data_IF_073384973530
#
_entry.id   IF_073384973530
#
_cell.length_a   1.000
_cell.length_b   1.000
_cell.length_c   1.000
_cell.angle_alpha   90.00
_cell.angle_beta   90.00
_cell.angle_gamma   90.00
#
_symmetry.space_group_name_H-M   'P 1'
#
loop_
_entity.id
_entity.type
_entity.pdbx_description
1 polymer ?
#
# COMPACT_ATOMS: atom_id res chain seq x y z
N UNK A 1 35.97 -43.23 45.38
CA UNK A 1 35.32 -43.44 44.18
C UNK A 1 34.23 -42.53 44.21
N UNK A 2 33.96 -41.32 43.73
CA UNK A 2 32.54 -40.20 43.40
C UNK A 2 32.40 -40.45 41.60
N UNK A 3 31.07 -41.09 41.38
CA UNK A 3 30.91 -40.77 40.01
C UNK A 3 29.97 -40.01 39.89
N UNK A 4 30.77 -39.49 38.89
CA UNK A 4 29.93 -37.96 38.25
C UNK A 4 28.77 -38.75 37.57
N UNK A 5 27.26 -38.45 37.85
CA UNK A 5 26.24 -38.50 36.91
C UNK A 5 26.40 -37.02 36.12
N UNK A 6 26.19 -37.65 34.91
CA UNK A 6 26.07 -36.42 33.87
C UNK A 6 24.63 -37.00 33.09
N UNK A 7 23.98 -35.67 34.26
CA UNK A 7 22.75 -35.69 33.76
C UNK A 7 22.60 -35.14 32.01
N UNK A 8 22.08 -35.59 31.16
CA UNK A 8 21.96 -35.00 29.29
C UNK A 8 20.70 -34.36 30.11
N UNK A 9 20.77 -33.14 29.78
CA UNK A 9 20.03 -32.12 29.74
C UNK A 9 19.20 -32.04 28.12
N UNK A 10 18.40 -32.85 28.22
CA UNK A 10 17.41 -32.25 26.57
C UNK A 10 16.84 -30.89 26.99
N UNK A 11 18.28 -30.24 25.99
CA UNK A 11 17.96 -28.89 25.28
C UNK A 11 16.45 -29.54 24.07
N UNK A 12 15.37 -29.26 24.30
CA UNK A 12 14.19 -29.09 23.69
C UNK A 12 14.32 -27.45 23.10
N UNK A 13 15.29 -27.89 21.98
CA UNK A 13 15.23 -26.74 21.15
C UNK A 13 13.75 -26.41 20.59
N UNK A 14 13.00 -25.43 21.11
CA UNK A 14 11.85 -25.19 20.24
C UNK A 14 12.21 -24.10 19.01
N UNK A 15 12.40 -25.14 18.11
CA UNK A 15 12.18 -25.13 16.58
C UNK A 15 10.96 -24.49 16.49
N UNK A 16 10.62 -23.31 16.50
CA UNK A 16 9.59 -22.71 16.38
C UNK A 16 8.95 -23.16 15.02
N UNK A 17 7.79 -23.73 15.46
CA UNK A 17 6.93 -24.76 13.91
C UNK A 17 6.91 -24.00 13.09
N UNK A 18 7.86 -24.17 11.65
CA UNK A 18 7.95 -23.58 10.86
C UNK A 18 6.24 -23.38 10.50
N UNK A 19 5.60 -21.90 9.70
CA UNK A 19 3.99 -21.94 10.10
C UNK A 19 3.76 -21.72 8.26
N UNK A 20 4.51 -22.74 8.03
CA UNK A 20 4.49 -23.24 6.37
C UNK A 20 2.67 -24.29 5.61
N UNK A 21 2.42 -22.43 5.79
CA UNK A 21 1.26 -22.78 4.91
C UNK A 21 1.18 -22.16 3.92
N UNK A 22 0.44 -23.21 2.29
CA UNK A 22 0.41 -23.04 1.34
C UNK A 22 -1.26 -21.67 0.71
N UNK A 23 -1.80 -22.08 1.82
CA UNK A 23 -3.20 -21.67 1.59
C UNK A 23 -3.67 -21.43 2.78
N UNK A 24 -4.34 -20.17 2.66
CA UNK A 24 -5.45 -19.62 3.85
C UNK A 24 -6.84 -19.39 3.46
N UNK A 25 -7.52 -19.66 3.87
CA UNK A 25 -9.13 -20.14 2.92
C UNK A 25 -10.25 -19.71 4.35
N UNK A 26 -10.66 -18.45 3.91
CA UNK A 26 -11.93 -17.89 4.90
C UNK A 26 -13.09 -18.26 4.29
N UNK A 27 -13.88 -18.98 5.31
CA UNK A 27 -14.95 -19.90 5.43
C UNK A 27 -15.93 -19.42 6.50
N UNK A 28 -17.17 -18.25 6.48
CA UNK A 28 -17.95 -18.32 7.29
C UNK A 28 -17.26 -17.72 8.45
N UNK A 29 -17.05 -18.04 9.84
CA UNK A 29 -16.47 -17.50 10.97
C UNK A 29 -15.32 -18.03 11.16
N UNK A 30 -14.72 -18.27 9.87
CA UNK A 30 -12.75 -19.04 10.58
C UNK A 30 -12.22 -18.87 9.07
N UNK A 31 -10.63 -19.29 9.60
CA UNK A 31 -9.39 -18.75 8.19
C UNK A 31 -9.24 -20.61 8.46
N UNK A 32 -9.08 -21.48 7.71
CA UNK A 32 -8.26 -22.68 8.04
C UNK A 32 -7.08 -22.75 7.01
N UNK A 33 -6.14 -22.77 7.30
CA UNK A 33 -4.38 -22.73 6.82
C UNK A 33 -4.38 -24.46 6.39
N UNK A 34 -3.96 -24.77 5.20
CA UNK A 34 -3.36 -25.35 4.45
C UNK A 34 -2.30 -25.72 3.82
N UNK A 35 -1.59 -26.65 3.86
CA UNK A 35 -0.62 -27.43 3.39
C UNK A 35 -0.47 -28.74 2.41
N UNK A 36 0.07 -28.64 1.34
CA UNK A 36 -0.11 -30.25 0.14
C UNK A 36 -1.88 -30.75 0.51
N UNK A 37 -2.72 -29.78 0.60
CA UNK A 37 -4.01 -29.85 0.91
C UNK A 37 -4.57 -30.39 2.23
N UNK A 38 -3.65 -30.80 3.14
CA UNK A 38 -3.86 -30.70 4.50
C UNK A 38 -4.18 -29.54 5.11
N UNK A 39 -5.27 -29.53 6.23
CA UNK A 39 -5.48 -28.66 6.93
C UNK A 39 -4.23 -28.23 8.27
N UNK A 40 -3.40 -27.64 8.53
CA UNK A 40 -2.88 -27.72 9.30
C UNK A 40 -3.12 -26.63 10.38
N UNK A 41 -4.01 -25.63 10.61
CA UNK A 41 -4.39 -25.02 11.79
C UNK A 41 -5.52 -24.16 10.98
N UNK A 42 -6.64 -23.67 12.20
CA UNK A 42 -7.83 -23.02 11.94
C UNK A 42 -7.70 -22.10 12.92
N UNK A 43 -7.73 -20.51 12.53
CA UNK A 43 -8.26 -19.58 13.60
C UNK A 43 -9.68 -19.30 13.66
N UNK A 44 -10.83 -19.14 14.66
CA UNK A 44 -12.23 -19.16 14.63
C UNK A 44 -12.50 -17.55 15.11
N UNK A 45 -13.09 -16.73 14.51
CA UNK A 45 -13.44 -15.56 14.47
C UNK A 45 -14.90 -15.39 15.36
N UNK A 46 -15.48 -14.37 15.89
CA UNK A 46 -16.62 -14.39 16.36
C UNK A 46 -17.72 -13.61 14.93
N UNK A 47 -17.37 -13.41 14.42
CA UNK A 47 -17.62 -12.52 13.16
C UNK A 47 -17.68 -12.86 11.98
N UNK A 48 -18.46 -12.91 10.78
CA UNK A 48 -18.46 -13.50 9.64
C UNK A 48 -17.21 -12.71 8.89
N UNK A 49 -16.26 -13.07 7.79
CA UNK A 49 -15.40 -12.94 7.08
C UNK A 49 -15.25 -12.96 5.60
N UNK A 50 -15.53 -12.23 4.53
CA UNK A 50 -15.82 -11.90 3.60
C UNK A 50 -14.06 -11.83 2.50
N UNK A 51 -13.50 -10.64 2.62
CA UNK A 51 -12.53 -10.87 1.61
C UNK A 51 -10.97 -11.02 2.43
N UNK A 52 -10.27 -11.79 1.43
CA UNK A 52 -8.89 -11.79 2.18
C UNK A 52 -7.70 -11.27 1.40
N UNK A 53 -6.70 -10.71 2.22
CA UNK A 53 -5.39 -10.33 1.95
C UNK A 53 -4.36 -10.95 2.49
N UNK A 54 -3.16 -11.09 2.00
CA UNK A 54 -1.98 -11.29 2.94
C UNK A 54 -1.24 -10.57 2.73
N UNK A 55 -0.32 -9.76 3.78
CA UNK A 55 0.81 -8.82 4.33
C UNK A 55 1.88 -10.03 4.14
N UNK A 56 3.00 -10.20 3.15
CA UNK A 56 3.85 -10.60 2.92
C UNK A 56 5.22 -10.11 3.65
N UNK A 57 4.96 -8.86 4.00
CA UNK A 57 6.28 -8.17 4.37
C UNK A 57 6.16 -8.39 6.21
N UNK A 58 5.28 -8.59 6.67
CA UNK A 58 4.61 -8.46 8.03
C UNK A 58 4.02 -9.84 8.40
N UNK A 59 4.16 -10.65 7.89
CA UNK A 59 3.49 -11.90 7.52
C UNK A 59 2.50 -12.15 8.66
N UNK A 60 1.16 -11.07 7.66
CA UNK A 60 -0.16 -10.77 8.62
C UNK A 60 -1.06 -10.62 7.71
N UNK A 61 -2.17 -11.93 7.93
CA UNK A 61 -3.74 -12.10 7.27
C UNK A 61 -4.48 -10.89 6.84
N UNK A 62 -4.87 -9.94 6.24
CA UNK A 62 -5.77 -8.98 6.12
C UNK A 62 -7.35 -9.63 5.62
N UNK A 63 -8.23 -8.95 6.46
CA UNK A 63 -9.56 -9.52 5.94
C UNK A 63 -10.68 -8.53 6.23
N UNK A 64 -11.95 -8.61 5.89
CA UNK A 64 -13.09 -7.89 5.91
C UNK A 64 -13.83 -8.84 7.20
N UNK A 65 -13.86 -8.10 7.93
CA UNK A 65 -15.29 -8.08 8.82
C UNK A 65 -16.69 -7.64 9.10
N UNK A 66 -17.67 -8.62 8.85
CA UNK A 66 -18.95 -8.09 8.50
C UNK A 66 -19.52 -7.03 9.84
N UNK A 67 -19.13 -7.78 10.50
CA UNK A 67 -20.09 -7.82 12.38
C UNK A 67 -19.50 -6.49 12.75
N UNK A 68 -17.88 -5.80 13.01
CA UNK A 68 -17.70 -4.88 13.21
C UNK A 68 -17.60 -3.60 12.05
N UNK A 69 -18.49 -2.49 12.64
CA UNK A 69 -18.48 -1.63 12.00
C UNK A 69 -19.19 -1.71 10.59
N UNK A 70 -20.04 -2.94 10.00
CA UNK A 70 -20.61 -3.28 9.21
C UNK A 70 -19.41 -2.83 7.69
N UNK A 71 -18.54 -3.62 8.12
CA UNK A 71 -16.94 -4.12 7.04
C UNK A 71 -15.86 -3.43 7.17
N UNK A 72 -15.65 -3.54 8.62
CA UNK A 72 -14.12 -3.18 9.24
C UNK A 72 -12.85 -4.02 8.15
N UNK A 73 -11.88 -3.17 8.15
CA UNK A 73 -10.76 -3.67 7.44
C UNK A 73 -9.97 -4.27 9.26
N UNK A 74 -9.43 -5.37 8.96
CA UNK A 74 -8.82 -6.07 10.20
C UNK A 74 -7.73 -6.92 9.84
N UNK A 75 -6.92 -7.18 10.27
CA UNK A 75 -5.63 -8.06 10.50
C UNK A 75 -5.26 -9.31 11.47
N UNK A 76 -4.52 -10.29 11.49
CA UNK A 76 -4.11 -10.96 12.30
C UNK A 76 -2.51 -11.21 11.68
N UNK A 77 -2.17 -11.38 13.15
CA UNK A 77 -0.60 -11.72 12.62
C UNK A 77 -0.17 -13.12 12.39
N UNK A 78 0.15 -13.21 11.48
CA UNK A 78 0.32 -14.85 11.61
C UNK A 78 1.68 -15.87 13.12
N UNK A 79 2.59 -14.95 12.97
CA UNK A 79 3.79 -15.47 13.98
C UNK A 79 3.32 -15.69 15.72
N UNK A 80 2.66 -14.10 15.93
CA UNK A 80 2.06 -13.82 17.73
C UNK A 80 0.86 -13.39 18.39
N UNK A 81 0.07 -14.12 16.56
CA UNK A 81 -1.43 -14.06 16.70
C UNK A 81 -2.29 -12.73 17.05
N UNK A 82 -1.36 -11.38 17.05
CA UNK A 82 -1.91 -10.14 17.37
C UNK A 82 -3.41 -9.82 16.56
N UNK A 83 -4.30 -9.00 16.80
CA UNK A 83 -5.67 -8.86 15.83
C UNK A 83 -5.49 -7.26 16.42
N UNK A 84 -5.73 -6.47 15.24
CA UNK A 84 -5.90 -5.42 14.83
C UNK A 84 -6.67 -4.69 13.92
N UNK A 85 -7.26 -3.57 13.80
CA UNK A 85 -8.16 -3.19 12.69
C UNK A 85 -8.12 -1.78 12.22
N UNK A 86 -7.91 -1.63 10.81
CA UNK A 86 -7.22 -0.40 10.36
C UNK A 86 -8.36 0.70 10.02
N UNK A 87 -9.22 0.12 9.73
CA UNK A 87 -10.23 0.74 9.26
C UNK A 87 -11.79 0.29 9.85
N UNK A 88 -12.40 0.98 10.67
CA UNK A 88 -13.79 0.83 11.40
C UNK A 88 -14.56 2.27 10.81
N UNK A 89 -15.12 1.42 10.16
CA UNK A 89 -16.51 3.25 9.18
C UNK A 89 -17.22 2.45 8.65
N UNK A 90 -18.77 2.77 9.70
CA UNK A 90 -20.21 2.15 8.82
C UNK A 90 -20.70 3.01 7.79
N UNK A 91 -21.25 1.36 7.25
CA UNK A 91 -21.93 2.14 6.07
C UNK A 91 -21.18 1.74 4.48
N UNK A 92 -20.13 1.19 4.80
CA UNK A 92 -19.61 0.39 3.53
C UNK A 92 -20.10 -0.91 3.20
N UNK A 93 -19.13 -1.23 1.81
CA UNK A 93 -19.49 -2.60 1.51
C UNK A 93 -18.29 -3.48 0.69
N UNK A 94 -17.21 -3.46 1.78
CA UNK A 94 -15.90 -3.97 1.01
C UNK A 94 -15.77 -5.18 0.49
N UNK A 95 -15.64 -5.39 -0.49
CA UNK A 95 -15.41 -6.72 -1.60
C UNK A 95 -14.35 -7.29 -2.02
N UNK A 96 -13.25 -6.72 -2.40
CA UNK A 96 -11.83 -6.69 -2.60
C UNK A 96 -10.84 -6.39 -1.66
N UNK A 97 -9.91 -7.30 -1.21
CA UNK A 97 -8.66 -6.33 -1.06
C UNK A 97 -7.62 -7.10 -1.74
N UNK A 98 -5.98 -6.05 -2.18
CA UNK A 98 -5.47 -5.69 -2.59
C UNK A 98 -4.13 -6.03 -1.96
N UNK A 99 -3.11 -5.75 -0.84
CA UNK A 99 -2.06 -5.03 -0.17
C UNK A 99 -0.77 -5.27 -1.63
N UNK A 100 -0.23 -4.01 -1.31
CA UNK A 100 0.87 -3.62 -2.18
C UNK A 100 2.34 -3.56 -1.36
N UNK A 101 2.96 -5.06 -1.27
CA UNK A 101 4.62 -5.46 -0.86
C UNK A 101 5.10 -4.21 -0.82
N UNK A 102 5.47 -3.08 -1.74
CA UNK A 102 6.37 -2.22 -2.26
C UNK A 102 5.78 -0.92 -1.51
N UNK A 103 4.57 -0.72 -1.37
CA UNK A 103 4.35 0.88 -0.49
C UNK A 103 4.01 0.68 0.54
N UNK A 104 3.23 -0.90 0.47
CA UNK A 104 2.92 -1.59 2.39
C UNK A 104 1.97 -0.48 2.44
N UNK A 105 0.75 -0.27 1.35
CA UNK A 105 -0.56 0.15 1.14
C UNK A 105 -1.13 -1.00 0.83
N UNK A 106 -2.53 -1.01 1.34
CA UNK A 106 -3.56 -2.17 1.47
C UNK A 106 -4.53 -1.39 0.66
N UNK A 107 -5.18 -1.83 -0.78
CA UNK A 107 -6.06 -1.28 -1.54
C UNK A 107 -7.49 -1.88 -1.67
N UNK A 108 -8.43 -1.37 -1.81
CA UNK A 108 -9.52 -2.41 -1.00
C UNK A 108 -11.09 -1.35 -2.52
N UNK A 109 -11.84 -2.32 -2.73
CA UNK A 109 -12.92 -1.78 -3.65
C UNK A 109 -13.69 -1.49 -2.02
N UNK A 110 -15.03 -0.68 -2.84
CA UNK A 110 -16.41 -0.34 -2.13
C UNK A 110 -17.47 -0.45 -2.91
N UNK A 111 -18.28 -1.18 -3.00
CA UNK A 111 -19.39 -1.22 -3.95
C UNK A 111 -20.59 -0.50 -3.66
N UNK A 112 -20.56 0.28 -1.89
CA UNK A 112 -21.81 1.21 -2.12
C UNK A 112 -21.31 2.87 -2.42
N UNK A 113 -20.20 2.80 -2.11
CA UNK A 113 -19.19 4.01 -2.48
C UNK A 113 -18.88 3.98 -3.99
N UNK A 114 -18.81 3.31 -4.89
CA UNK A 114 -18.34 2.90 -5.89
C UNK A 114 -17.49 3.42 -6.40
N UNK A 115 -16.23 2.72 -4.88
CA UNK A 115 -14.87 3.56 -5.05
C UNK A 115 -13.56 2.34 -4.82
N UNK A 116 -12.36 2.74 -5.30
CA UNK A 116 -11.36 2.17 -5.01
C UNK A 116 -9.96 3.17 -4.17
N UNK A 117 -10.24 2.52 -2.90
CA UNK A 117 -9.22 3.20 -1.86
C UNK A 117 -8.21 2.67 -1.34
N UNK A 118 -7.51 3.55 -0.73
CA UNK A 118 -6.48 2.39 0.17
C UNK A 118 -6.17 3.27 1.46
N UNK A 119 -5.33 2.40 2.22
CA UNK A 119 -4.84 2.91 3.64
C UNK A 119 -3.14 2.68 3.68
N UNK A 120 -2.39 2.87 4.64
CA UNK A 120 -1.53 2.22 5.04
C UNK A 120 -1.63 1.54 6.28
N UNK A 121 -1.17 0.22 6.65
CA UNK A 121 -1.19 -0.30 7.97
C UNK A 121 -0.24 -0.31 9.30
N UNK A 122 -0.28 1.39 9.23
CA UNK A 122 0.16 1.63 10.25
C UNK A 122 -0.62 1.01 11.60
N UNK A 123 -0.17 0.35 12.70
CA UNK A 123 -0.85 0.27 14.30
C UNK A 123 -1.07 1.50 14.83
N UNK A 124 -2.51 1.39 15.49
CA UNK A 124 -3.13 2.52 15.92
C UNK A 124 -3.64 3.82 15.29
N UNK A 125 -3.10 3.78 13.80
CA UNK A 125 -4.01 4.65 12.96
C UNK A 125 -5.22 5.08 12.81
N UNK A 126 -5.88 5.81 12.90
CA UNK A 126 -7.78 5.93 12.68
C UNK A 126 -7.51 6.12 11.42
N UNK A 127 -7.44 6.10 10.56
CA UNK A 127 -7.05 5.39 8.98
C UNK A 127 -8.66 5.50 8.30
N UNK A 128 -9.65 6.42 7.01
CA UNK A 128 -10.81 7.09 6.37
C UNK A 128 -10.61 6.07 5.53
N UNK A 129 -9.54 5.36 4.77
CA UNK A 129 -9.46 5.20 3.39
C UNK A 129 -9.10 6.74 2.66
N UNK A 130 -8.19 6.91 1.70
CA UNK A 130 -7.69 8.04 1.30
C UNK A 130 -8.54 7.24 -0.35
N UNK A 131 -8.85 8.17 -0.91
CA UNK A 131 -9.67 7.76 -2.34
C UNK A 131 -8.63 7.42 -3.54
N UNK A 132 -8.93 6.88 -4.29
CA UNK A 132 -7.84 6.37 -5.58
C UNK A 132 -8.66 6.94 -6.79
N UNK A 133 -10.02 6.03 -6.66
CA UNK A 133 -10.75 6.98 -7.58
C UNK A 133 -12.42 6.49 -7.31
N UNK A 134 -12.85 7.17 -7.65
CA UNK A 134 -14.53 7.23 -8.01
C UNK A 134 -15.07 7.37 -8.84
N UNK A 135 -15.93 5.85 -9.37
CA UNK A 135 -16.58 5.04 -9.87
C UNK A 135 -18.16 6.10 -10.51
N UNK A 136 -18.85 6.18 -11.48
CA UNK A 136 -19.92 6.81 -11.92
C UNK A 136 -20.84 5.76 -12.00
N UNK A 137 -21.08 5.03 -12.75
CA UNK A 137 -22.23 3.72 -13.11
C UNK A 137 -21.76 2.52 -12.59
N UNK A 138 -20.03 2.44 -12.82
CA UNK A 138 -19.53 0.76 -12.23
C UNK A 138 -19.56 0.52 -10.84
N UNK A 139 -19.60 -0.21 -10.71
CA UNK A 139 -19.27 -1.26 -9.29
C UNK A 139 -18.29 -2.07 -9.45
N UNK A 140 -17.01 -1.81 -8.71
CA UNK A 140 -15.80 -2.48 -9.10
C UNK A 140 -15.89 -3.68 -8.10
N UNK A 141 -15.28 -4.97 -8.39
CA UNK A 141 -15.60 -6.38 -7.49
C UNK A 141 -14.43 -6.54 -7.09
N UNK A 142 -13.64 -7.78 -8.00
CA UNK A 142 -12.41 -7.87 -7.30
C UNK A 142 -11.17 -6.90 -7.68
N UNK A 143 -10.01 -7.06 -6.86
CA UNK A 143 -9.00 -5.95 -7.22
C UNK A 143 -7.26 -6.80 -6.81
N UNK A 144 -6.44 -6.41 -7.51
CA UNK A 144 -5.07 -7.07 -7.68
C UNK A 144 -3.89 -5.88 -8.08
N UNK A 145 -3.17 -5.82 -7.12
CA UNK A 145 -2.18 -4.72 -7.45
C UNK A 145 -1.13 -5.22 -7.98
N UNK A 146 -0.97 -4.25 -9.10
CA UNK A 146 1.00 -4.56 -9.85
C UNK A 146 1.80 -3.95 -9.24
N UNK A 147 2.08 -4.27 -8.37
CA UNK A 147 3.09 -3.91 -7.47
C UNK A 147 4.51 -3.06 -7.94
N UNK A 148 4.56 -3.89 -9.39
CA UNK A 148 5.74 -3.42 -10.08
C UNK A 148 5.59 -2.53 -11.03
N UNK A 149 4.76 -1.73 -11.41
CA UNK A 149 4.19 -0.87 -12.26
C UNK A 149 3.70 0.37 -11.28
N UNK A 150 2.91 0.04 -10.30
CA UNK A 150 2.36 0.75 -9.65
C UNK A 150 0.84 1.18 -10.46
N UNK A 151 -0.19 -0.13 -10.76
CA UNK A 151 -1.11 0.25 -11.04
C UNK A 151 -1.84 -0.37 -10.03
N UNK A 152 -3.12 -0.10 -9.75
CA UNK A 152 -4.32 -1.22 -9.36
C UNK A 152 -4.96 -1.57 -11.01
N UNK A 153 -5.36 -2.90 -10.39
CA UNK A 153 -6.30 -3.58 -11.47
C UNK A 153 -7.46 -3.93 -10.62
N UNK A 154 -8.65 -3.51 -11.32
CA UNK A 154 -9.77 -4.16 -11.25
C UNK A 154 -11.01 -4.74 -12.29
N UNK A 155 -12.25 -5.41 -11.78
CA UNK A 155 -13.03 -5.64 -12.76
C UNK A 155 -14.30 -4.71 -12.47
N UNK A 156 -14.44 -4.10 -13.42
CA UNK A 156 -15.74 -2.94 -13.51
C UNK A 156 -17.07 -3.81 -14.06
N UNK A 157 -18.04 -3.81 -12.99
CA UNK A 157 -19.12 -4.78 -13.15
C UNK A 157 -20.48 -3.36 -13.29
N UNK A 158 -21.69 -4.47 -13.46
CA UNK A 158 -22.85 -2.97 -13.38
C UNK A 158 -23.41 -2.49 -14.76
N UNK A 159 -22.35 -2.83 -16.08
CA UNK A 159 -22.27 -2.38 -17.60
C UNK A 159 -22.82 -3.78 -18.12
N UNK A 160 -23.38 -3.51 -19.19
CA UNK A 160 -24.03 -4.34 -19.96
C UNK A 160 -23.05 -5.47 -20.62
N UNK A 161 -21.46 -4.73 -20.94
CA UNK A 161 -20.12 -5.50 -20.77
C UNK A 161 -19.42 -5.17 -19.69
N UNK A 162 -19.25 -6.27 -18.79
CA UNK A 162 -17.99 -5.64 -17.73
C UNK A 162 -16.65 -5.85 -18.30
N UNK A 163 -15.53 -5.37 -17.52
CA UNK A 163 -14.30 -4.41 -18.01
C UNK A 163 -13.65 -4.49 -16.73
N UNK A 164 -12.28 -5.11 -17.61
CA UNK A 164 -11.01 -5.21 -16.69
C UNK A 164 -10.37 -3.71 -16.83
N UNK A 165 -10.41 -3.24 -15.30
CA UNK A 165 -9.33 -1.40 -16.02
C UNK A 165 -8.08 -1.38 -15.71
N UNK A 166 -7.02 -0.71 -15.20
CA UNK A 166 -6.17 -0.14 -14.28
C UNK A 166 -6.24 1.25 -14.21
N UNK A 167 -6.10 1.43 -13.08
CA UNK A 167 -5.42 2.85 -12.75
C UNK A 167 -3.88 3.06 -11.59
N UNK A 168 -3.20 4.11 -11.72
CA UNK A 168 -1.91 4.14 -10.99
C UNK A 168 -2.47 4.68 -9.03
N UNK A 169 -1.65 4.00 -8.71
CA UNK A 169 -2.19 4.19 -7.02
C UNK A 169 -2.21 5.43 -6.66
N UNK A 170 -1.89 6.46 -7.38
CA UNK A 170 -2.57 8.09 -7.33
C UNK A 170 -3.59 8.00 -7.85
N UNK A 171 -4.49 7.14 -8.70
CA UNK A 171 -5.67 7.78 -9.36
C UNK A 171 -5.33 8.57 -10.91
N UNK A 172 -3.85 8.62 -11.24
CA UNK A 172 -4.09 8.87 -12.47
C UNK A 172 -3.87 7.81 -13.62
N UNK A 173 -4.05 8.07 -15.15
CA UNK A 173 -4.03 7.35 -16.09
C UNK A 173 -4.96 5.90 -15.72
N UNK A 174 -6.13 6.22 -15.75
CA UNK A 174 -7.36 4.86 -15.93
C UNK A 174 -7.25 4.48 -17.43
N UNK A 175 -7.46 3.46 -17.31
CA UNK A 175 -7.09 2.51 -19.14
C UNK A 175 -8.04 1.59 -18.74
N UNK A 176 -9.08 1.25 -19.86
CA UNK A 176 -9.83 0.30 -19.96
C UNK A 176 -8.60 -1.31 -20.63
N UNK A 177 -8.70 -2.06 -19.96
CA UNK A 177 -7.72 -3.03 -20.53
C UNK A 177 -8.19 -4.19 -21.41
N UNK A 178 -9.65 -4.64 -20.80
CA UNK A 178 -10.39 -5.19 -21.70
C UNK A 178 -11.92 -5.20 -21.23
N UNK A 179 -11.83 -5.54 -22.22
CA UNK A 179 -14.07 -5.34 -22.33
C UNK A 179 -14.32 -6.86 -22.61
N UNK A 180 -14.98 -7.42 -21.46
CA UNK A 180 -15.24 -8.52 -21.62
C UNK A 180 -16.45 -9.21 -21.87
N UNK A 181 -16.55 -9.77 -23.37
CA UNK A 181 -17.82 -10.43 -23.94
C UNK A 181 -18.03 -11.44 -24.21
N UNK A 182 -18.97 -12.42 -23.60
CA UNK A 182 -19.50 -13.59 -23.71
C UNK A 182 -19.59 -13.75 -25.49
N UNK A 183 -19.17 -14.81 -25.80
CA UNK A 183 -19.71 -15.36 -27.61
C UNK A 183 -20.44 -16.46 -27.11
N UNK A 184 -21.20 -16.88 -26.17
CA UNK A 184 -21.73 -18.33 -26.06
C UNK A 184 -22.48 -18.42 -24.90
N UNK A 185 -23.19 -16.84 -24.73
CA UNK A 185 -24.37 -17.19 -23.32
C UNK A 185 -25.78 -16.20 -24.30
N UNK A 186 -26.54 -16.49 -23.69
CA UNK A 186 -27.79 -15.76 -23.68
C UNK A 186 -28.02 -14.44 -23.84
N UNK A 187 -28.28 -13.77 -24.81
CA UNK A 187 -28.13 -12.73 -24.63
C UNK A 187 -29.34 -11.77 -23.34
N UNK A 188 -29.79 -12.18 -22.92
CA UNK A 188 -30.31 -11.70 -21.46
C UNK A 188 -29.84 -12.23 -19.98
N UNK A 189 -28.27 -13.05 -20.83
CA UNK A 189 -27.72 -13.07 -19.54
C UNK A 189 -26.04 -12.33 -18.89
N UNK A 190 -26.30 -11.67 -18.27
CA UNK A 190 -24.48 -10.62 -17.77
C UNK A 190 -24.10 -11.29 -17.31
N UNK A 191 -22.90 -11.01 -17.66
CA UNK A 191 -21.66 -11.99 -17.53
C UNK A 191 -21.19 -11.60 -15.93
N UNK A 192 -20.95 -12.32 -15.39
CA UNK A 192 -20.30 -11.89 -13.74
C UNK A 192 -19.24 -12.54 -13.36
N UNK A 193 -17.85 -12.35 -13.58
CA UNK A 193 -16.20 -12.57 -13.86
C UNK A 193 -16.47 -11.96 -11.98
N UNK A 194 -15.88 -12.81 -11.24
CA UNK A 194 -16.13 -13.26 -10.19
C UNK A 194 -14.66 -13.00 -9.94
N UNK A 195 -13.16 -13.06 -10.04
CA UNK A 195 -11.90 -12.80 -9.78
C UNK A 195 -11.09 -12.32 -10.52
N UNK A 196 -9.80 -11.69 -10.06
CA UNK A 196 -8.53 -11.24 -10.89
C UNK A 196 -7.50 -11.61 -10.07
N UNK A 197 -6.61 -11.91 -10.80
CA UNK A 197 -5.02 -11.77 -9.71
C UNK A 197 -4.10 -11.13 -11.00
N UNK A 198 -3.58 -11.33 -10.42
CA UNK A 198 -1.80 -10.32 -11.37
C UNK A 198 -1.02 -11.37 -10.86
N UNK A 199 0.15 -11.78 -11.78
CA UNK A 199 1.29 -12.54 -11.72
C UNK A 199 2.22 -11.52 -12.27
N UNK A 200 2.87 -10.58 -11.18
CA UNK A 200 4.11 -9.89 -11.31
C UNK A 200 5.28 -10.33 -12.30
N UNK A 201 5.75 -11.34 -12.21
CA UNK A 201 7.22 -12.04 -12.61
C UNK A 201 6.61 -12.18 -14.17
N UNK A 202 5.28 -13.28 -14.07
CA UNK A 202 5.14 -13.28 -15.79
C UNK A 202 4.26 -12.60 -16.76
N UNK A 203 3.91 -11.26 -15.98
CA UNK A 203 3.26 -9.64 -16.69
C UNK A 203 2.21 -10.40 -17.08
N UNK A 204 1.51 -10.81 -16.10
CA UNK A 204 0.20 -11.71 -16.26
C UNK A 204 -0.82 -11.72 -16.08
N UNK A 205 -2.08 -11.35 -16.67
CA UNK A 205 -3.40 -11.32 -15.78
C UNK A 205 -4.03 -12.29 -16.11
N UNK A 206 -4.81 -13.09 -14.87
CA UNK A 206 -5.88 -14.08 -14.98
C UNK A 206 -6.86 -13.47 -14.20
N UNK A 207 -8.28 -14.22 -14.77
CA UNK A 207 -9.82 -13.84 -14.51
C UNK A 207 -10.43 -14.99 -14.84
N UNK A 208 -11.96 -15.59 -14.09
CA UNK A 208 -12.54 -16.37 -13.66
C UNK A 208 -13.92 -15.59 -14.74
N UNK A 209 -14.44 -15.88 -15.83
CA UNK A 209 -15.50 -16.14 -16.39
C UNK A 209 -16.57 -16.96 -16.91
N UNK A 210 -17.84 -16.86 -16.31
CA UNK A 210 -18.70 -17.78 -17.18
C UNK A 210 -18.78 -18.36 -18.30
N UNK A 211 -18.23 -19.65 -18.54
CA UNK A 211 -18.34 -19.88 -19.99
C UNK A 211 -20.09 -20.74 -20.64
N UNK A 212 -20.57 -21.27 -19.54
CA UNK A 212 -22.22 -21.50 -19.47
C UNK A 212 -22.78 -21.64 -18.72
N UNK A 213 -24.45 -21.64 -18.79
CA UNK A 213 -24.93 -21.90 -17.11
C UNK A 213 -23.88 -22.96 -15.63
N UNK A 214 -23.22 -23.76 -16.25
CA UNK A 214 -22.73 -24.86 -15.13
C UNK A 214 -21.36 -24.58 -15.16
N UNK A 215 -20.44 -24.28 -16.35
CA UNK A 215 -19.16 -24.37 -15.94
C UNK A 215 -17.91 -22.65 -16.41
N UNK A 216 -16.82 -22.56 -16.21
CA UNK A 216 -16.55 -21.32 -16.28
C UNK A 216 -15.41 -21.56 -16.92
N UNK A 217 -14.43 -20.54 -17.15
CA UNK A 217 -13.41 -20.80 -18.19
C UNK A 217 -12.47 -19.41 -17.58
N UNK A 218 -11.09 -20.06 -16.90
CA UNK A 218 -9.81 -19.51 -16.23
C UNK A 218 -9.25 -18.73 -17.67
N UNK A 219 -9.12 -17.77 -17.74
CA UNK A 219 -8.67 -17.10 -18.92
C UNK A 219 -7.14 -16.10 -18.77
N UNK A 220 -6.59 -15.71 -19.39
CA UNK A 220 -5.38 -14.88 -19.34
C UNK A 220 -4.84 -14.19 -20.86
N UNK A 221 -4.47 -12.68 -19.62
CA UNK A 221 -4.06 -11.96 -21.08
C UNK A 221 -2.91 -11.26 -20.25
N UNK A 222 -1.74 -10.24 -21.50
CA UNK A 222 -1.13 -9.45 -20.60
C UNK A 222 -1.55 -8.60 -20.11
N UNK A 223 -0.68 -7.73 -19.17
CA UNK A 223 -1.42 -6.55 -18.14
C UNK A 223 -1.62 -5.51 -19.04
N UNK A 224 -1.47 -5.10 -20.54
CA UNK A 224 -1.84 -4.67 -21.05
C UNK A 224 -3.53 -4.97 -22.52
N UNK A 225 -3.57 -5.92 -21.85
CA UNK A 225 -4.85 -6.67 -22.34
C UNK A 225 -4.80 -7.01 -23.83
N UNK A 226 -3.85 -7.79 -24.45
CA UNK A 226 -3.36 -8.11 -25.40
C UNK A 226 -3.71 -9.47 -24.97
N UNK A 227 -4.44 -10.03 -25.76
CA UNK A 227 -4.81 -11.52 -24.88
C UNK A 227 -4.15 -12.47 -25.95
N UNK A 228 -2.78 -12.95 -25.38
CA UNK A 228 -1.99 -13.84 -25.85
C UNK A 228 -2.00 -15.00 -26.05
N UNK A 229 -3.36 -15.72 -25.29
CA UNK A 229 -4.21 -16.96 -25.58
C UNK A 229 -5.40 -16.60 -24.89
N UNK A 230 -6.44 -17.00 -26.06
CA UNK A 230 -7.90 -17.46 -25.09
C UNK A 230 -8.16 -19.01 -25.14
N UNK A 231 -6.95 -19.47 -24.10
CA UNK A 231 -6.88 -20.84 -23.52
C UNK A 231 -7.92 -21.39 -22.15
N UNK A 232 -8.92 -21.68 -22.58
CA UNK A 232 -9.48 -22.53 -21.52
C UNK A 232 -8.47 -23.81 -20.89
N UNK A 233 -7.83 -23.09 -19.74
CA UNK A 233 -7.10 -24.21 -19.05
C UNK A 233 -7.99 -25.41 -18.67
N UNK A 234 -8.95 -24.91 -18.09
CA UNK A 234 -9.83 -26.48 -17.39
C UNK A 234 -11.67 -26.16 -18.28
N UNK A 235 -11.39 -28.05 -18.61
CA UNK A 235 -13.13 -28.37 -18.82
C UNK A 235 -13.27 -29.25 -17.44
N UNK A 236 -14.01 -28.59 -16.62
CA UNK A 236 -14.80 -29.79 -15.84
C UNK A 236 -15.94 -30.17 -16.13
N UNK A 237 -15.78 -31.92 -15.63
CA UNK A 237 -16.42 -32.62 -15.96
C UNK A 237 -18.06 -32.37 -15.92
N UNK A 238 -18.96 -32.59 -17.08
CA UNK A 238 -19.67 -31.68 -17.74
C UNK A 238 -21.11 -31.58 -17.23
N UNK A 239 -20.93 -32.51 -15.51
CA UNK A 239 -22.18 -32.64 -14.79
C UNK A 239 -22.26 -32.01 -13.31
N UNK A 240 -21.67 -30.58 -12.98
CA UNK A 240 -21.11 -30.04 -12.30
C UNK A 240 -22.06 -28.75 -11.94
N UNK A 241 -23.27 -28.58 -11.11
CA UNK A 241 -24.10 -27.21 -11.21
C UNK A 241 -22.73 -26.81 -10.28
N UNK A 242 -22.37 -25.41 -10.47
CA UNK A 242 -21.55 -24.48 -9.80
C UNK A 242 -22.29 -23.66 -9.86
N UNK A 243 -21.65 -22.59 -8.51
CA UNK A 243 -22.63 -21.49 -8.74
C UNK A 243 -21.85 -20.44 -8.98
N UNK A 244 -21.18 -19.45 -10.11
CA UNK A 244 -20.33 -18.69 -10.56
C UNK A 244 -20.03 -17.84 -9.36
N UNK A 245 -21.07 -17.08 -8.90
CA UNK A 245 -20.51 -16.40 -7.33
C UNK A 245 -19.62 -16.34 -6.88
N UNK A 246 -19.27 -17.53 -6.47
CA UNK A 246 -18.41 -17.69 -5.21
C UNK A 246 -17.19 -17.71 -5.33
N UNK A 247 -16.79 -18.26 -6.90
CA UNK A 247 -15.50 -18.67 -7.02
C UNK A 247 -14.35 -17.23 -6.95
N UNK A 248 -13.11 -18.08 -6.33
CA UNK A 248 -12.30 -16.86 -6.17
C UNK A 248 -10.93 -17.66 -6.39
N UNK A 249 -9.83 -16.95 -7.11
CA UNK A 249 -8.65 -17.44 -7.48
C UNK A 249 -7.44 -16.76 -6.58
N UNK A 250 -6.27 -17.49 -6.52
CA UNK A 250 -5.30 -17.15 -5.90
C UNK A 250 -3.74 -17.38 -6.65
N UNK A 251 -2.65 -16.93 -6.14
CA UNK A 251 -1.48 -17.30 -7.04
C UNK A 251 -0.01 -17.25 -5.73
N UNK A 252 0.37 -18.55 -5.84
CA UNK A 252 1.55 -18.79 -5.11
C UNK A 252 2.57 -18.34 -6.10
N UNK A 253 4.15 -19.12 -5.59
CA UNK A 253 5.40 -18.53 -6.77
C UNK A 253 4.79 -19.56 -8.01
N UNK A 254 4.47 -20.61 -7.99
CA UNK A 254 4.45 -22.02 -9.08
C UNK A 254 3.15 -22.14 -9.56
N UNK A 255 1.84 -21.68 -8.46
CA UNK A 255 0.77 -22.27 -8.96
C UNK A 255 -0.42 -21.57 -8.73
N UNK A 256 -1.45 -21.61 -10.12
CA UNK A 256 -2.27 -20.98 -9.53
C UNK A 256 -4.14 -21.78 -8.56
N UNK A 257 -4.45 -21.20 -7.28
CA UNK A 257 -5.21 -21.96 -7.10
C UNK A 257 -6.85 -21.09 -7.12
N UNK A 258 -7.57 -22.46 -7.07
CA UNK A 258 -8.82 -22.02 -7.57
C UNK A 258 -9.83 -23.07 -6.90
N UNK A 259 -10.78 -22.18 -6.49
CA UNK A 259 -11.94 -22.49 -5.84
C UNK A 259 -12.97 -22.90 -6.27
N UNK A 260 -13.78 -24.04 -6.16
CA UNK A 260 -15.00 -24.59 -6.91
C UNK A 260 -16.07 -24.91 -5.82
N UNK A 261 -17.70 -24.44 -6.50
CA UNK A 261 -18.30 -24.91 -5.76
C UNK A 261 -19.00 -26.39 -5.76
N UNK A 262 -19.20 -27.27 -5.56
CA UNK A 262 -20.06 -28.24 -6.04
C UNK A 262 -21.28 -28.49 -5.30
N UNK A 263 -21.98 -29.51 -5.96
CA UNK A 263 -23.44 -29.77 -5.41
C UNK A 263 -24.19 -30.42 -4.65
N UNK A 264 -22.75 -31.02 -3.70
CA UNK A 264 -23.35 -31.59 -2.23
C UNK A 264 -22.92 -30.67 -1.59
N UNK A 265 -22.78 -29.09 -1.83
CA UNK A 265 -22.84 -27.94 -0.51
C UNK A 265 -21.04 -28.16 -0.33
N UNK A 266 -20.31 -28.77 -0.45
CA UNK A 266 -19.02 -28.05 -0.07
C UNK A 266 -18.43 -27.60 -1.15
N UNK A 267 -17.40 -26.16 -0.76
CA UNK A 267 -16.42 -25.35 -1.67
C UNK A 267 -15.19 -27.10 -1.92
N UNK A 268 -14.68 -27.20 -2.60
CA UNK A 268 -13.18 -27.68 -3.23
C UNK A 268 -12.28 -26.76 -3.86
N UNK A 269 -11.24 -26.95 -3.29
CA UNK A 269 -9.63 -25.56 -3.70
C UNK A 269 -9.27 -26.87 -4.76
N UNK A 270 -8.85 -26.18 -6.01
CA UNK A 270 -7.99 -27.09 -6.72
C UNK A 270 -6.75 -26.25 -7.05
N UNK A 271 -5.63 -26.76 -7.43
CA UNK A 271 -4.27 -26.37 -7.72
C UNK A 271 -3.73 -27.03 -9.16
N UNK A 272 -3.02 -25.75 -9.47
CA UNK A 272 -2.27 -26.16 -11.24
C UNK A 272 -1.01 -25.28 -11.20
N UNK A 273 -0.11 -25.96 -11.82
CA UNK A 273 0.87 -24.91 -12.29
C UNK A 273 0.82 -23.82 -13.41
N UNK A 274 1.31 -22.42 -12.74
CA UNK A 274 1.30 -21.65 -14.19
C UNK A 274 2.21 -22.11 -15.42
N UNK A 275 2.72 -22.66 -15.60
CA UNK A 275 3.23 -23.34 -16.70
C UNK A 275 2.66 -23.87 -17.46
N UNK A 276 1.33 -24.29 -16.76
CA UNK A 276 0.39 -25.25 -17.45
C UNK A 276 0.16 -24.75 -18.67
N UNK A 277 -0.29 -25.71 -20.06
CA UNK A 277 -0.59 -25.58 -21.47
C UNK A 277 -2.12 -25.97 -21.18
N UNK A 278 -2.82 -25.80 -22.87
CA UNK A 278 -4.22 -25.76 -23.27
C UNK A 278 -4.42 -28.11 -22.94
N UNK A 279 -5.31 -27.98 -21.77
CA UNK A 279 -5.90 -29.53 -21.28
C UNK A 279 -5.11 -29.88 -20.48
N UNK A 280 -4.38 -28.91 -19.55
CA UNK A 280 -3.76 -29.54 -18.03
C UNK A 280 -4.70 -30.00 -17.44
N UNK A 281 -4.54 -30.62 -16.33
CA UNK A 281 -5.90 -30.81 -15.44
C UNK A 281 -5.28 -30.20 -13.92
N UNK A 282 -6.40 -29.85 -12.81
CA UNK A 282 -6.04 -28.89 -12.07
C UNK A 282 -6.50 -30.09 -10.63
N UNK A 283 -5.92 -30.17 -9.83
CA UNK A 283 -5.70 -31.06 -9.06
C UNK A 283 -6.54 -30.71 -7.69
N UNK A 284 -7.29 -31.50 -7.51
CA UNK A 284 -8.22 -30.88 -5.86
C UNK A 284 -7.27 -31.62 -5.28
N UNK A 285 -7.26 -30.51 -4.38
CA UNK A 285 -6.47 -30.59 -2.59
C UNK A 285 -7.03 -30.36 -1.35
N UNK A 286 -8.41 -29.64 -1.77
CA UNK A 286 -9.16 -29.68 -0.46
C UNK A 286 -10.79 -29.80 -0.81
N UNK A 287 -11.17 -31.13 -0.09
CA UNK A 287 -12.45 -31.70 -0.22
C UNK A 287 -13.11 -31.28 1.72
N UNK A 288 -14.10 -30.50 1.53
CA UNK A 288 -15.46 -31.21 2.36
C UNK A 288 -15.32 -29.41 3.59
N UNK A 289 -15.52 -28.21 3.18
CA UNK A 289 -16.22 -27.04 4.21
C UNK A 289 -17.32 -26.88 3.47
N UNK A 290 -18.71 -26.62 5.13
CA UNK A 290 -19.45 -26.97 4.43
C UNK A 290 -20.78 -25.43 4.10
N UNK A 291 -21.64 -25.06 3.32
CA UNK A 291 -22.45 -24.81 3.30
C UNK A 291 -22.00 -22.93 2.56
N UNK A 292 -22.09 -22.43 1.08
CA UNK A 292 -22.96 -21.13 0.82
C UNK A 292 -22.96 -20.09 1.68
N UNK A 293 -21.41 -19.62 1.77
CA UNK A 293 -21.38 -18.34 2.12
C UNK A 293 -20.38 -17.44 1.41
N UNK A 294 -20.31 -16.45 0.98
CA UNK A 294 -19.17 -15.74 0.48
C UNK A 294 -17.60 -16.50 1.48
N UNK A 295 -16.87 -16.65 0.50
CA UNK A 295 -15.47 -17.17 0.86
C UNK A 295 -14.41 -16.32 0.09
N UNK A 296 -13.05 -16.25 0.54
CA UNK A 296 -11.88 -16.29 0.00
C UNK A 296 -10.92 -17.30 0.53
N UNK A 297 -9.86 -17.05 -0.62
CA UNK A 297 -8.52 -17.72 -0.64
C UNK A 297 -7.22 -16.68 -0.55
N UNK A 298 -6.67 -16.94 -0.16
CA UNK A 298 -4.99 -16.15 -0.14
C UNK A 298 -3.74 -17.37 -0.17
N UNK A 299 -3.03 -17.15 -1.21
CA UNK A 299 -2.15 -18.34 -1.35
C UNK A 299 -1.08 -17.46 -0.64
N UNK A 300 0.28 -18.09 0.19
CA UNK A 300 1.45 -17.80 0.90
C UNK A 300 1.95 -17.68 -0.40
N UNK A 301 2.11 -15.95 -0.90
CA UNK A 301 3.18 -15.34 -1.87
C UNK A 301 4.47 -15.26 -1.33
N UNK A 302 5.27 -15.55 -1.64
CA UNK A 302 7.03 -15.82 -1.19
C UNK A 302 7.43 -15.25 -2.59
N UNK A 303 6.48 -14.27 -3.35
CA UNK A 303 7.56 -13.81 -4.53
C UNK A 303 7.83 -12.23 -3.83
N UNK A 304 9.63 -12.78 -3.11
CA UNK A 304 10.18 -11.18 -2.73
C UNK A 304 10.34 -10.25 -3.83
N UNK A 305 9.39 -9.28 -3.96
CA UNK A 305 9.27 -8.58 -5.26
C UNK A 305 10.94 -8.24 -6.09
N UNK A 306 12.17 -7.56 -5.15
CA UNK A 306 13.06 -7.86 -4.97
C UNK A 306 13.72 -8.79 -6.16
N UNK A 307 13.07 -9.72 -6.33
CA UNK A 307 13.94 -11.22 -7.08
C UNK A 307 13.55 -10.80 -8.39
N UNK A 308 12.08 -10.09 -9.23
CA UNK A 308 12.06 -9.95 -10.13
C UNK A 308 12.36 -8.58 -11.17
N UNK A 309 13.15 -9.64 -11.85
CA UNK A 309 14.06 -8.83 -13.19
C UNK A 309 13.63 -7.71 -13.81
N UNK A 310 11.89 -7.25 -14.33
CA UNK A 310 11.51 -6.58 -14.47
C UNK A 310 10.60 -5.46 -14.35
N UNK A 311 10.95 -5.59 -12.40
CA UNK A 311 9.71 -5.02 -11.64
C UNK A 311 10.13 -3.51 -11.62
N UNK A 312 9.72 -2.48 -12.15
CA UNK A 312 10.22 -1.50 -11.91
C UNK A 312 10.73 -0.68 -10.15
N UNK A 313 9.36 -1.30 -9.78
CA UNK A 313 9.46 -0.96 -8.04
C UNK A 313 10.19 -1.29 -7.35
N UNK A 314 11.33 -2.29 -8.24
CA UNK A 314 12.81 -3.21 -7.48
C UNK A 314 13.98 -2.23 -7.91
N UNK A 315 13.65 -1.44 -9.16
CA UNK A 315 14.96 -0.51 -8.98
C UNK A 315 14.97 0.18 -7.90
N UNK A 316 14.22 0.26 -7.41
CA UNK A 316 13.74 1.22 -6.35
C UNK A 316 14.00 0.71 -4.66
N UNK A 317 14.12 0.06 -4.66
CA UNK A 317 14.32 -0.71 -2.98
C UNK A 317 15.60 -1.29 -2.88
N UNK A 318 15.99 -1.60 -4.08
CA UNK A 318 18.18 -1.36 -3.93
C UNK A 318 18.25 -0.13 -4.00
N UNK A 319 19.20 0.47 -3.17
CA UNK A 319 19.70 1.90 -2.94
C UNK A 319 20.03 2.60 -3.85
N UNK A 320 18.93 2.90 -5.07
CA UNK A 320 19.33 3.89 -6.28
C UNK A 320 18.36 3.63 -7.13
N UNK A 321 17.25 3.11 -7.29
CA UNK A 321 16.07 3.42 -8.21
C UNK A 321 15.07 3.34 -7.95
N UNK A 322 13.68 4.04 -7.77
CA UNK A 322 11.90 4.94 -7.37
C UNK A 322 11.10 4.99 -6.72
N UNK A 323 10.90 5.91 -6.43
CA UNK A 323 9.33 6.81 -6.09
C UNK A 323 9.61 7.37 -7.12
N UNK A 324 8.76 7.97 -7.98
CA UNK A 324 9.04 8.67 -9.38
C UNK A 324 8.52 10.31 -8.90
N UNK A 325 9.40 10.93 -8.83
CA UNK A 325 9.05 12.13 -7.47
C UNK A 325 8.31 13.33 -8.00
N UNK A 326 7.63 13.94 -7.28
CA UNK A 326 6.90 15.29 -7.86
C UNK A 326 7.67 16.15 -7.16
N UNK A 327 7.89 17.29 -8.30
CA UNK A 327 8.60 18.46 -7.90
C UNK A 327 8.03 19.89 -8.12
N UNK A 328 8.10 20.75 -7.30
CA UNK A 328 7.43 22.18 -7.46
C UNK A 328 8.08 22.75 -7.78
N UNK A 329 9.58 23.09 -7.49
CA UNK A 329 10.56 24.16 -8.26
C UNK A 329 11.55 23.11 -8.38
N UNK A 330 11.46 22.19 -9.63
CA UNK A 330 12.63 21.36 -9.89
C UNK A 330 11.63 20.08 -10.47
N UNK A 331 12.86 19.25 -11.08
CA UNK A 331 12.54 17.97 -11.98
C UNK A 331 12.85 17.15 -11.50
N UNK A 332 11.81 16.22 -12.24
CA UNK A 332 11.66 14.57 -11.79
C UNK A 332 12.77 13.84 -12.10
N UNK A 333 13.37 13.14 -10.95
CA UNK A 333 15.10 12.27 -11.57
C UNK A 333 13.60 10.59 -11.78
N UNK A 334 13.42 10.39 -12.98
CA UNK A 334 13.00 9.55 -13.97
C UNK A 334 13.82 7.87 -13.38
N UNK A 335 12.74 7.33 -12.35
CA UNK A 335 13.44 6.32 -11.59
C UNK A 335 14.05 6.14 -10.80
N UNK A 336 14.05 7.33 -9.64
CA UNK A 336 14.69 8.01 -8.60
C UNK A 336 13.32 8.53 -7.63
N UNK A 337 14.05 7.99 -6.00
CA UNK A 337 12.91 8.69 -5.10
C UNK A 337 12.67 10.39 -5.16
N UNK A 338 13.49 11.10 -5.52
CA UNK A 338 14.05 12.24 -5.00
C UNK A 338 14.10 13.13 -6.33
N UNK A 339 13.51 14.39 -5.86
CA UNK A 339 13.99 15.53 -6.87
C UNK A 339 14.92 16.30 -6.85
N UNK A 340 15.22 16.89 -8.16
CA UNK A 340 15.84 18.04 -8.13
C UNK A 340 15.70 19.67 -7.97
N UNK A 341 16.50 20.12 -7.25
CA UNK A 341 15.57 21.79 -6.87
C UNK A 341 16.24 22.83 -7.78
N UNK A 342 15.65 23.79 -7.99
CA UNK A 342 16.04 25.25 -8.74
C UNK A 342 17.10 25.61 -7.65
N UNK A 343 17.46 26.94 -8.09
CA UNK A 343 18.33 27.74 -6.94
C UNK A 343 17.57 28.44 -6.22
N UNK A 344 17.53 28.38 -4.91
CA UNK A 344 16.79 29.00 -4.06
C UNK A 344 15.46 28.05 -3.32
N UNK A 345 15.72 26.78 -3.73
CA UNK A 345 14.95 25.68 -3.00
C UNK A 345 14.82 24.39 -2.67
N UNK A 346 14.57 24.10 -1.83
CA UNK A 346 15.22 23.01 -0.96
C UNK A 346 14.04 21.82 -0.34
N UNK A 347 14.20 20.85 0.14
CA UNK A 347 13.15 19.75 0.26
C UNK A 347 12.76 18.53 -0.48
N UNK A 348 12.26 17.26 -0.11
CA UNK A 348 12.09 16.67 -1.09
C UNK A 348 11.12 16.69 -2.10
N UNK A 349 10.84 17.45 -2.23
CA UNK A 349 9.64 18.16 -3.38
C UNK A 349 10.24 19.68 -3.97
N UNK A 350 11.48 20.27 -3.74
CA UNK A 350 11.66 21.49 -3.99
C UNK A 350 10.55 22.40 -3.78
N UNK A 351 10.01 22.28 -2.58
CA UNK A 351 8.95 22.75 -2.08
C UNK A 351 8.79 24.04 -1.19
N UNK A 352 10.10 24.14 -0.17
CA UNK A 352 10.84 24.41 0.89
C UNK A 352 11.34 25.82 0.10
N UNK A 353 11.52 27.58 0.27
CA UNK A 353 12.48 28.22 -0.36
C UNK A 353 13.38 27.95 1.04
N UNK A 354 14.59 28.66 0.48
CA UNK A 354 16.00 28.80 1.13
C UNK A 354 15.77 30.32 2.24
N UNK A 355 14.84 31.07 1.64
CA UNK A 355 14.63 32.32 2.18
C UNK A 355 13.60 32.21 3.04
N UNK A 356 12.41 30.98 3.72
CA UNK A 356 11.53 31.18 4.44
C UNK A 356 11.89 30.82 5.63
N UNK A 357 11.58 32.18 6.30
CA UNK A 357 12.02 32.71 7.94
C UNK A 357 13.37 32.11 7.48
N UNK A 358 14.57 32.80 6.71
CA UNK A 358 15.89 32.75 6.87
C UNK A 358 16.07 34.04 7.61
N UNK A 359 15.89 35.30 6.95
CA UNK A 359 15.75 36.33 7.89
C UNK A 359 14.99 36.75 8.77
N UNK A 360 15.75 37.32 10.16
CA UNK A 360 14.98 37.26 11.43
C UNK A 360 14.27 38.47 10.65
N UNK A 361 14.82 39.51 11.17
CA UNK A 361 14.29 40.97 10.94
C UNK A 361 14.80 42.24 9.83
N UNK A 362 15.23 41.82 8.53
CA UNK A 362 15.50 42.00 7.54
C UNK A 362 14.22 41.08 6.51
N UNK A 363 15.32 41.94 5.09
CA UNK A 363 14.87 41.08 3.41
C UNK A 363 16.00 40.10 2.98
N UNK A 364 15.30 39.15 2.63
CA UNK A 364 16.37 38.26 2.07
C UNK A 364 16.15 38.54 0.87
N UNK A 365 17.55 38.14 0.60
CA UNK A 365 17.45 37.90 -0.90
C UNK A 365 18.34 36.72 -1.36
N UNK A 366 18.82 36.37 -2.76
CA UNK A 366 19.59 35.78 -2.91
C UNK A 366 21.04 35.68 -3.70
N UNK A 367 22.16 35.43 -3.70
CA UNK A 367 23.43 35.92 -3.93
C UNK A 367 23.27 34.76 -5.36
N UNK A 368 24.70 35.34 -6.18
CA UNK A 368 25.08 34.65 -7.28
C UNK A 368 25.00 33.39 -7.18
N UNK A 369 25.33 32.64 -6.12
CA UNK A 369 25.46 31.35 -5.99
C UNK A 369 24.06 30.16 -5.73
N UNK A 370 23.28 31.27 -5.25
CA UNK A 370 21.92 31.27 -5.45
C UNK A 370 21.16 30.55 -4.05
N UNK A 371 22.46 31.13 -2.91
CA UNK A 371 22.39 30.90 -1.29
C UNK A 371 21.71 31.97 -0.76
N UNK A 372 20.87 32.52 0.50
CA UNK A 372 20.11 33.25 0.87
C UNK A 372 21.42 34.47 1.71
N UNK A 373 20.93 35.67 1.62
CA UNK A 373 21.73 36.28 1.82
C UNK A 373 20.41 37.41 2.49
N UNK A 374 20.56 38.18 4.18
CA UNK A 374 19.70 39.25 4.67
C UNK A 374 20.44 40.40 4.11
N UNK A 375 19.62 41.16 4.23
CA UNK A 375 20.26 42.81 4.28
C UNK A 375 18.61 43.20 5.14
N UNK A 376 19.28 43.69 6.74
CA UNK A 376 19.02 43.84 7.74
C UNK A 376 18.60 44.93 7.82
N UNK A 377 17.10 45.07 9.00
CA UNK A 377 15.84 46.77 9.08
C UNK A 377 17.18 47.40 9.84
N UNK A 378 17.19 48.61 9.79
CA UNK A 378 18.17 49.27 11.03
C UNK A 378 17.76 49.10 12.79
N UNK A 379 18.88 48.68 13.22
CA UNK A 379 19.44 48.31 14.48
C UNK A 379 19.18 47.24 14.61
N UNK A 380 19.71 45.91 13.81
CA UNK A 380 19.53 44.64 13.48
C UNK A 380 20.83 44.20 12.88
N UNK A 381 21.36 43.41 13.39
CA UNK A 381 22.71 43.31 12.75
C UNK A 381 22.89 41.62 12.67
N UNK A 382 23.84 40.97 12.32
CA UNK A 382 24.31 39.68 12.29
C UNK A 382 23.86 39.25 10.62
N UNK A 383 24.66 37.62 10.63
CA UNK A 383 23.91 36.84 9.12
C UNK A 383 22.40 36.89 8.94
N UNK A 384 21.62 36.59 9.74
CA UNK A 384 20.15 36.48 10.02
C UNK A 384 19.89 37.72 10.22
N UNK A 385 20.39 39.08 10.65
CA UNK A 385 19.89 39.91 11.47
C UNK A 385 19.08 39.77 12.77
N UNK A 386 19.74 38.74 13.29
CA UNK A 386 19.45 38.08 14.69
C UNK A 386 19.85 39.01 15.76
N UNK A 387 20.62 40.21 15.87
CA UNK A 387 21.04 40.75 16.86
C UNK A 387 20.35 41.99 16.81
N UNK A 388 19.88 42.55 17.41
CA UNK A 388 19.44 43.85 18.03
C UNK A 388 20.93 45.12 18.96
N UNK A 389 21.16 45.62 17.57
CA UNK A 389 22.08 46.63 17.86
C UNK A 389 22.59 47.13 19.29
N UNK A 390 21.19 47.46 19.74
CA UNK A 390 21.23 48.32 20.94
C UNK A 390 20.90 47.75 22.36
N UNK A 391 20.53 46.30 22.32
CA UNK A 391 20.40 45.16 23.13
C UNK A 391 21.50 45.04 24.11
N UNK A 392 21.97 45.68 25.19
CA UNK A 392 23.18 45.33 25.93
C UNK A 392 23.86 46.65 25.51
N UNK A 393 23.99 47.46 24.40
CA UNK A 393 25.19 48.21 23.81
C UNK A 393 25.10 49.04 24.98
N UNK A 394 24.05 49.88 25.91
CA UNK A 394 25.18 50.79 26.51
C UNK A 394 24.80 50.43 27.76
N UNK A 395 25.43 50.75 28.95
CA UNK A 395 25.69 49.89 30.19
C UNK A 395 25.24 51.45 30.84
N UNK A 396 24.70 50.88 32.32
CA UNK A 396 24.63 52.07 33.28
C UNK A 396 23.23 52.75 33.18
N UNK A 397 22.38 52.28 32.39
CA UNK A 397 21.45 53.07 32.07
C UNK A 397 20.99 54.01 31.30
N UNK A 398 22.56 53.70 29.92
CA UNK A 398 22.35 54.72 29.06
C UNK A 398 21.44 54.44 27.79
N UNK A 399 21.17 55.54 27.24
CA UNK A 399 20.08 55.32 26.38
C UNK A 399 20.83 55.23 24.55
N UNK A 400 19.89 53.89 24.86
CA UNK A 400 20.99 53.90 23.16
C UNK A 400 19.95 54.34 22.11
N UNK A 401 20.80 55.05 20.94
CA UNK A 401 20.09 55.47 19.53
C UNK A 401 21.18 55.00 18.56
N UNK A 402 20.35 54.93 17.13
CA UNK A 402 21.36 54.97 16.18
C UNK A 402 21.66 56.36 15.06
N UNK A 403 22.61 56.53 14.67
CA UNK A 403 23.10 57.95 13.69
C UNK A 403 22.79 57.71 12.55
N UNK A 404 22.94 58.84 11.80
CA UNK A 404 22.18 58.92 10.52
C UNK A 404 23.11 57.72 9.31
N UNK A 405 24.42 56.45 10.04
CA UNK A 405 24.51 55.37 9.39
C UNK A 405 24.32 54.27 9.90
N UNK A 406 23.39 54.20 10.48
CA UNK A 406 22.51 53.13 11.19
C UNK A 406 23.55 52.70 12.46
N UNK A 407 24.77 53.03 12.73
CA UNK A 407 25.88 52.48 13.62
C UNK A 407 24.69 53.40 15.49
N UNK A 408 25.15 51.95 16.34
CA UNK A 408 24.34 52.32 17.42
C UNK A 408 25.63 53.40 18.57
N UNK A 409 24.88 54.45 19.22
CA UNK A 409 25.76 55.72 19.99
C UNK A 409 24.71 55.29 21.71
N UNK A 410 25.34 55.28 22.51
CA UNK A 410 24.94 55.49 23.67
C UNK A 410 24.85 57.56 24.24
N UNK A 411 24.06 57.77 24.80
CA UNK A 411 23.83 59.04 25.63
C UNK A 411 23.66 58.86 27.53
N UNK A 412 24.90 58.73 27.69
CA UNK A 412 25.25 58.81 29.20
C UNK A 412 24.36 59.72 30.08
N UNK A 413 23.58 58.83 31.21
CA UNK A 413 23.88 59.68 32.58
C UNK A 413 25.07 60.57 32.89
N UNK A 414 24.76 61.34 33.43
CA UNK A 414 26.01 62.70 34.03
C UNK A 414 27.10 62.13 35.10
N UNK A 415 26.98 61.06 35.70
CA UNK A 415 27.43 60.08 36.44
C UNK A 415 28.54 59.02 35.54
N UNK A 416 28.05 58.69 34.27
CA UNK A 416 29.05 57.59 33.77
C UNK A 416 29.32 58.53 32.08
N UNK A 417 30.66 57.54 31.88
CA UNK A 417 31.52 58.08 30.30
C UNK A 417 32.04 56.55 29.73
N UNK A 418 32.42 57.01 28.71
CA UNK A 418 32.77 55.97 27.88
C UNK A 418 31.96 55.77 26.50
N UNK A 419 32.35 54.72 25.27
CA UNK A 419 31.29 54.90 24.29
C UNK A 419 30.05 53.94 24.90
N UNK A 420 30.12 53.57 25.36
CA UNK A 420 29.11 52.44 25.62
C UNK A 420 28.68 53.07 27.44
N UNK A 421 28.82 53.91 27.78
CA UNK A 421 28.96 53.94 29.44
C UNK A 421 29.26 53.80 30.43
N UNK A 422 30.27 52.41 30.56
CA UNK A 422 31.11 52.00 30.89
C UNK A 422 31.95 52.58 31.90
N UNK A 423 32.20 53.50 31.87
CA UNK A 423 33.18 54.25 33.11
C UNK A 423 32.20 55.37 34.08
N UNK A 424 32.56 55.39 35.26
CA UNK A 424 31.94 55.99 36.24
C UNK A 424 32.96 57.65 36.35
N UNK A 425 32.33 58.75 36.35
CA UNK A 425 32.79 59.15 36.15
C UNK A 425 33.62 60.30 37.57
N UNK A 426 34.74 60.26 37.76
CA UNK A 426 35.72 60.62 38.22
C UNK A 426 35.04 62.00 38.63
N UNK A 427 34.54 62.04 40.16
CA UNK A 427 34.14 63.32 40.48
C UNK A 427 35.72 64.46 40.93
N UNK A 428 35.68 65.11 40.52
CA UNK A 428 36.94 66.26 40.80
C UNK A 428 36.50 67.24 41.59
#
# INVERSE_FOLDING_TARGET
MYKTQIVLGLLVLYMGISHSWEIAVAHGYGIGFYTNGVQTEVRTFSSYLRALAYDEVHDMLLFVDKQIDNDAICGISIPDHFYQCFLKRNGRNIHGLAFDPVTELLFFTDKNERSINKIPLVPGANNFGDLVIKLDEEIPTDIAVDSCRGYVYWISTNLPTPKIERVRFDGSEREVILNLTSAYIDPDYILKPHSLVIDQRKQRMYWIEPANSFTYHINYADLNGQIVTKTTIIDLPEVLFTNPASNRMTLSERDLFVSSWWPEFYTTISKMSKEAYVGSRFFRIVSGSVANQDFSIVARNQIRIQDIRHCEAVKCFDEKHSVDPYCVHGEKVFGRCLCKCAPGYIGKRCDVSVCDNYCLQGSCSLNDQGLPKCRCNAGYSGERCETDMCHGFCQNNGVCSLNEEDVPSCQCDEKYEGSRCEVLRAKK
#
